data_IF_751290261999
#
_entry.id   IF_751290261999
#
_cell.length_a   1.000
_cell.length_b   1.000
_cell.length_c   1.000
_cell.angle_alpha   90.00
_cell.angle_beta   90.00
_cell.angle_gamma   90.00
#
_symmetry.space_group_name_H-M   'P 1'
#
loop_
_entity.id
_entity.type
_entity.pdbx_description
1 polymer ?
#
# COMPACT_ATOMS: atom_id res chain seq x y z
N UNK A 1 -8.22 -11.39 16.21
CA UNK A 1 -7.98 -10.15 16.58
C UNK A 1 -6.86 -9.94 15.30
N UNK A 2 -7.25 -9.10 13.89
CA UNK A 2 -6.10 -9.09 12.81
C UNK A 2 -4.92 -8.34 12.96
N UNK A 3 -4.78 -8.29 13.90
CA UNK A 3 -3.76 -7.44 14.80
C UNK A 3 -3.03 -8.03 15.35
N UNK A 4 -3.25 -9.42 15.50
CA UNK A 4 -2.40 -10.21 16.88
C UNK A 4 -1.11 -10.31 16.27
N UNK A 5 -0.45 -9.67 17.29
CA UNK A 5 0.82 -10.05 17.05
C UNK A 5 1.84 -11.30 16.13
N UNK A 6 1.60 -12.44 17.32
CA UNK A 6 2.05 -13.27 17.43
C UNK A 6 1.91 -14.43 16.19
N UNK A 7 0.56 -14.05 15.81
CA UNK A 7 -0.57 -14.94 14.42
C UNK A 7 0.60 -14.14 13.39
N UNK A 8 0.50 -13.17 13.28
CA UNK A 8 1.13 -12.68 12.16
C UNK A 8 2.91 -12.50 11.89
N UNK A 9 3.42 -12.86 12.97
CA UNK A 9 4.90 -13.05 13.25
C UNK A 9 5.25 -14.51 13.13
N UNK A 10 4.13 -15.10 13.57
CA UNK A 10 4.31 -16.91 13.07
C UNK A 10 4.14 -17.05 11.81
N UNK A 11 3.18 -16.55 10.93
CA UNK A 11 2.80 -16.41 9.75
C UNK A 11 4.05 -15.98 8.79
N UNK A 12 4.64 -14.95 9.02
CA UNK A 12 5.76 -14.27 8.50
C UNK A 12 7.10 -15.14 8.77
N UNK A 13 7.20 -16.09 9.85
CA UNK A 13 8.20 -17.09 9.81
C UNK A 13 8.46 -18.26 9.42
N UNK A 14 7.14 -18.53 9.95
CA UNK A 14 7.12 -20.38 9.54
C UNK A 14 6.03 -20.32 7.85
N UNK A 15 5.82 -19.45 7.46
CA UNK A 15 5.49 -20.38 6.02
C UNK A 15 6.07 -18.92 5.10
N UNK A 16 6.38 -17.86 5.20
CA UNK A 16 6.66 -16.13 3.88
C UNK A 16 7.98 -15.76 4.26
N UNK A 17 9.11 -16.65 4.81
CA UNK A 17 10.15 -16.39 5.73
C UNK A 17 10.93 -16.14 4.06
N UNK A 18 10.73 -17.05 3.33
CA UNK A 18 12.08 -16.96 2.01
C UNK A 18 11.36 -15.78 1.17
N UNK A 19 9.48 -15.50 1.31
CA UNK A 19 9.46 -14.13 0.76
C UNK A 19 9.66 -12.78 1.28
N UNK A 20 9.70 -12.73 2.63
CA UNK A 20 9.59 -11.68 3.25
C UNK A 20 11.60 -11.34 2.89
N UNK A 21 12.29 -12.37 2.95
CA UNK A 21 13.49 -12.64 2.57
C UNK A 21 14.11 -11.96 1.54
N UNK A 22 13.22 -12.09 0.90
CA UNK A 22 13.20 -12.08 -1.00
C UNK A 22 13.46 -10.66 -1.14
N UNK A 23 11.98 -10.02 -0.52
CA UNK A 23 11.58 -8.56 -0.64
C UNK A 23 12.23 -7.81 -0.09
N UNK A 24 12.70 -8.05 1.18
CA UNK A 24 13.74 -6.91 2.11
C UNK A 24 15.37 -7.55 1.97
N UNK A 25 15.46 -8.01 1.14
CA UNK A 25 17.38 -8.38 1.19
C UNK A 25 17.85 -7.62 1.39
N UNK A 26 17.61 -6.37 0.61
CA UNK A 26 18.73 -5.15 0.52
C UNK A 26 18.44 -4.88 2.44
N UNK A 27 17.77 -4.98 3.11
CA UNK A 27 17.21 -4.26 3.93
C UNK A 27 17.84 -5.35 5.56
N UNK A 28 17.28 -6.30 5.21
CA UNK A 28 17.95 -7.69 5.95
C UNK A 28 19.40 -7.81 6.12
N UNK A 29 20.03 -7.68 4.61
CA UNK A 29 21.42 -8.01 4.61
C UNK A 29 22.19 -6.79 3.95
N UNK A 30 22.23 -5.23 4.46
CA UNK A 30 22.91 -4.16 4.21
C UNK A 30 24.30 -4.99 3.66
N UNK A 31 24.49 -4.17 2.57
CA UNK A 31 25.95 -4.15 2.37
C UNK A 31 26.98 -3.55 3.24
N UNK A 32 28.39 -4.06 3.85
CA UNK A 32 29.10 -3.15 4.14
C UNK A 32 29.52 -2.13 2.98
N UNK A 33 29.19 -0.94 3.99
CA UNK A 33 29.82 0.54 3.64
C UNK A 33 31.27 0.39 2.95
N UNK A 34 31.83 0.58 1.50
CA UNK A 34 33.14 1.02 1.58
C UNK A 34 33.78 2.02 2.67
N UNK A 35 32.77 3.09 3.64
CA UNK A 35 33.47 4.20 4.50
C UNK A 35 33.99 3.01 5.84
N UNK A 36 33.48 2.05 6.35
CA UNK A 36 33.95 1.42 7.44
C UNK A 36 32.67 1.91 8.42
N UNK A 37 31.99 2.09 8.30
CA UNK A 37 30.95 1.79 9.49
C UNK A 37 30.15 1.23 9.71
N UNK A 38 30.12 0.57 10.87
CA UNK A 38 29.10 -0.08 11.27
C UNK A 38 27.84 -0.03 10.69
N UNK A 39 27.54 -1.45 9.95
CA UNK A 39 26.08 -1.55 9.59
C UNK A 39 25.50 -1.81 10.65
N UNK A 40 24.35 -0.92 10.76
CA UNK A 40 23.27 -0.39 11.98
C UNK A 40 22.71 -1.85 12.02
N UNK A 41 22.55 -2.76 13.10
CA UNK A 41 22.41 -3.52 13.26
C UNK A 41 20.54 -4.17 12.72
N UNK A 42 20.59 -5.58 11.60
CA UNK A 42 19.63 -5.53 10.84
C UNK A 42 18.28 -6.02 11.77
N UNK A 43 18.92 -6.61 13.01
CA UNK A 43 17.23 -7.40 13.67
C UNK A 43 16.18 -6.11 14.36
N UNK A 44 16.53 -5.16 14.37
CA UNK A 44 15.94 -3.87 14.34
C UNK A 44 15.03 -3.20 13.74
N UNK A 45 15.32 -3.48 12.50
CA UNK A 45 14.74 -3.20 11.24
C UNK A 45 13.72 -4.11 10.63
N UNK A 46 14.01 -5.01 10.84
CA UNK A 46 13.29 -6.44 10.29
C UNK A 46 11.85 -7.08 10.92
N UNK A 47 12.00 -6.79 12.33
CA UNK A 47 11.19 -6.62 13.65
C UNK A 47 9.78 -5.79 13.28
N UNK A 48 10.14 -4.56 12.65
CA UNK A 48 8.83 -3.77 11.56
C UNK A 48 8.25 -4.39 10.40
N UNK A 49 8.76 -5.51 9.81
CA UNK A 49 8.14 -6.16 8.46
C UNK A 49 7.25 -7.37 8.95
N UNK A 50 7.52 -8.07 10.09
CA UNK A 50 6.70 -9.06 11.35
C UNK A 50 5.67 -8.52 12.13
N UNK A 51 5.72 -7.58 12.31
CA UNK A 51 5.20 -7.02 13.63
C UNK A 51 3.88 -6.89 13.14
N UNK A 52 2.81 -7.37 13.32
CA UNK A 52 1.27 -7.13 13.32
C UNK A 52 0.42 -6.10 13.54
N UNK A 53 1.06 -5.71 14.67
CA UNK A 53 0.68 -3.89 15.40
C UNK A 53 1.23 -3.52 14.03
N UNK A 54 2.14 -3.42 13.26
CA UNK A 54 2.00 -2.07 12.34
C UNK A 54 1.58 -3.01 11.19
N UNK A 55 0.15 -3.22 10.59
CA UNK A 55 -0.45 -4.15 9.73
C UNK A 55 -0.05 -3.24 8.64
N UNK A 56 -0.07 -2.19 8.15
CA UNK A 56 0.18 -1.21 7.09
C UNK A 56 2.09 -1.42 6.44
N UNK A 57 3.07 -2.10 7.17
CA UNK A 57 4.46 -2.23 7.13
C UNK A 57 4.65 -4.13 7.19
N UNK A 58 4.02 -4.77 7.95
CA UNK A 58 4.47 -6.05 8.14
C UNK A 58 3.84 -6.60 6.75
N UNK A 59 5.07 -7.76 6.30
CA UNK A 59 4.65 -8.21 5.27
C UNK A 59 3.21 -8.90 4.47
N UNK A 60 3.16 -9.87 5.34
CA UNK A 60 2.04 -10.57 5.03
C UNK A 60 0.52 -9.61 5.21
N UNK A 61 0.46 -8.93 6.33
CA UNK A 61 -0.89 -8.36 6.39
C UNK A 61 -0.99 -7.21 5.06
N UNK A 62 0.36 -6.46 4.99
CA UNK A 62 -0.03 -5.63 3.67
C UNK A 62 -0.64 -6.23 2.78
N UNK A 63 0.14 -7.50 2.51
CA UNK A 63 0.06 -8.19 1.13
C UNK A 63 -1.73 -8.63 0.89
N UNK A 64 -2.18 -9.02 2.42
CA UNK A 64 -3.54 -9.66 2.34
C UNK A 64 -4.27 -8.42 2.44
N UNK A 65 -4.32 -7.13 3.30
CA UNK A 65 -4.98 -6.48 3.23
C UNK A 65 -5.19 -5.46 1.46
N UNK A 66 -4.17 -5.29 0.45
CA UNK A 66 -4.10 -4.99 -0.83
C UNK A 66 -5.03 -5.68 -1.71
N UNK A 67 -5.16 -7.07 -1.27
CA UNK A 67 -6.43 -7.72 -1.85
C UNK A 67 -7.58 -7.74 -0.97
N UNK A 68 -7.56 -7.41 0.09
CA UNK A 68 -8.39 -7.11 0.87
C UNK A 68 -9.46 -5.71 0.66
N UNK A 69 -8.79 -4.76 0.53
CA UNK A 69 -9.08 -3.55 0.06
C UNK A 69 -10.00 -3.20 -1.15
N UNK A 70 -9.34 -4.32 -1.62
CA UNK A 70 -10.33 -4.63 -3.38
C UNK A 70 -11.83 -5.02 -3.46
N UNK A 71 -11.88 -5.57 -2.27
CA UNK A 71 -13.81 -5.66 -1.98
C UNK A 71 -13.75 -7.08 -2.34
N UNK A 72 -12.79 -8.32 -2.93
CA UNK A 72 -13.09 -9.28 -3.45
C UNK A 72 -13.32 -9.19 -5.28
N UNK A 73 -12.53 -8.24 -5.87
CA UNK A 73 -12.70 -7.88 -6.97
C UNK A 73 -11.20 -7.31 -7.59
N UNK A 74 -11.47 -7.57 -9.14
CA UNK A 74 -10.22 -7.21 -9.65
C UNK A 74 -8.95 -7.44 -8.70
N UNK A 75 -8.98 -8.63 -8.37
CA UNK A 75 -7.76 -8.72 -7.45
C UNK A 75 -6.00 -8.96 -7.85
N UNK A 76 -5.94 -8.68 -9.29
CA UNK A 76 -5.42 -8.77 -10.05
C UNK A 76 -4.53 -7.21 -9.97
N UNK A 77 -5.29 -6.20 -9.74
CA UNK A 77 -4.95 -5.01 -9.53
C UNK A 77 -4.15 -4.55 -8.29
N UNK A 78 -4.05 -5.59 -7.50
CA UNK A 78 -3.10 -5.83 -6.35
C UNK A 78 -1.60 -5.96 -6.80
N UNK A 79 -1.51 -6.60 -7.68
CA UNK A 79 -0.01 -6.49 -8.21
C UNK A 79 0.76 -5.82 -9.50
N UNK A 80 -0.73 -5.23 -10.30
CA UNK A 80 -0.36 -4.95 -11.77
C UNK A 80 0.42 -3.35 -11.56
N UNK A 81 0.43 -2.95 -10.44
CA UNK A 81 0.98 -1.34 -10.47
C UNK A 81 2.65 -1.53 -10.27
N UNK A 82 3.50 -1.82 -11.19
CA UNK A 82 4.89 -1.42 -10.47
C UNK A 82 5.45 -0.50 -9.74
N UNK A 83 6.78 -0.83 -9.62
CA UNK A 83 6.89 0.55 -8.53
C UNK A 83 5.71 0.66 -6.81
N UNK A 84 4.44 0.33 -7.01
CA UNK A 84 3.91 1.01 -6.30
C UNK A 84 3.86 0.65 -4.42
N UNK A 85 5.08 0.25 -4.45
CA UNK A 85 4.79 0.09 -2.26
C UNK A 85 4.73 1.12 -1.82
N UNK A 86 4.86 2.57 -2.50
CA UNK A 86 4.66 3.95 -1.89
C UNK A 86 3.16 4.47 -2.41
N UNK A 87 2.61 3.88 -3.17
CA UNK A 87 0.90 3.88 -3.73
C UNK A 87 0.13 3.33 -2.91
N UNK A 88 0.81 1.88 -2.69
CA UNK A 88 -0.22 1.64 -1.70
C UNK A 88 0.15 1.42 -0.24
N UNK A 89 1.10 1.72 0.37
CA UNK A 89 1.46 1.98 1.64
C UNK A 89 0.80 3.90 2.01
N UNK A 90 1.39 4.38 1.63
CA UNK A 90 1.04 5.75 1.68
C UNK A 90 -0.21 6.51 0.99
N UNK A 91 -1.04 5.67 0.57
CA UNK A 91 -2.16 6.29 -0.51
C UNK A 91 -3.55 5.34 -0.47
N UNK A 92 -3.16 4.08 0.21
CA UNK A 92 -4.40 3.22 0.14
C UNK A 92 -5.04 3.26 1.45
N UNK A 93 -3.51 2.04 2.23
CA UNK A 93 -3.35 1.21 3.31
C UNK A 93 -3.35 2.12 4.71
N UNK A 94 -3.18 3.52 4.62
CA UNK A 94 -2.68 4.50 5.61
C UNK A 94 -3.89 5.49 5.63
N UNK A 95 -4.60 5.25 5.09
CA UNK A 95 -5.60 6.38 4.64
C UNK A 95 -7.33 5.91 4.50
N UNK A 96 -8.11 6.97 4.88
CA UNK A 96 -9.26 6.63 5.16
C UNK A 96 -9.53 6.14 3.31
N UNK A 97 -9.29 6.89 2.15
CA UNK A 97 -9.56 6.21 0.82
C UNK A 97 -9.39 4.69 0.54
N UNK A 98 -8.74 4.14 1.58
CA UNK A 98 -8.02 2.45 1.74
C UNK A 98 -9.74 1.88 2.09
N UNK A 99 -10.19 2.12 2.89
CA UNK A 99 -11.62 1.70 3.70
C UNK A 99 -12.99 1.55 2.58
N UNK A 100 -12.58 2.36 1.45
CA UNK A 100 -13.40 2.35 0.36
C UNK A 100 -13.36 1.39 -1.52
N UNK A 101 -13.65 0.29 -0.60
CA UNK A 101 -13.32 -0.61 -2.54
C UNK A 101 -13.24 0.20 -3.05
N UNK A 102 -14.41 0.13 -3.85
CA UNK A 102 -14.88 1.23 -4.97
C UNK A 102 -13.47 2.80 -5.72
N UNK A 103 -13.57 3.38 -4.44
CA UNK A 103 -11.85 4.15 -4.87
C UNK A 103 -10.92 4.05 -4.57
N UNK A 104 -10.77 2.93 -4.22
CA UNK A 104 -9.13 1.78 -4.22
C UNK A 104 -9.42 1.22 -5.51
N UNK A 105 -10.34 0.25 -6.06
CA UNK A 105 -10.00 0.29 -6.90
C UNK A 105 -9.80 1.13 -8.58
N UNK A 106 -10.72 1.99 -8.40
CA UNK A 106 -10.84 3.20 -9.55
C UNK A 106 -9.11 3.91 -9.84
N UNK A 107 -8.73 4.21 -8.38
CA UNK A 107 -6.97 4.61 -7.85
C UNK A 107 -5.96 3.63 -8.49
N UNK A 108 -6.09 2.23 -8.20
CA UNK A 108 -5.28 1.27 -8.62
C UNK A 108 -5.55 0.99 -10.24
N UNK A 109 -6.73 0.75 -11.15
CA UNK A 109 -6.73 0.95 -12.74
C UNK A 109 -5.89 1.85 -12.79
N UNK A 110 -6.33 3.19 -12.78
CA UNK A 110 -5.21 4.04 -12.69
C UNK A 110 -3.99 4.45 -12.78
N UNK A 111 -3.44 3.74 -11.80
CA UNK A 111 -1.91 3.73 -11.20
C UNK A 111 -1.36 2.46 -12.15
N UNK A 112 -2.10 1.66 -12.12
CA UNK A 112 -1.86 0.23 -13.08
C UNK A 112 -1.11 0.74 -14.77
N UNK A 113 -1.87 1.20 -15.05
CA UNK A 113 -2.10 2.08 -16.61
C UNK A 113 -0.81 3.46 -16.73
N UNK A 114 -0.07 2.47 -17.67
CA UNK A 114 1.57 3.53 -18.06
C UNK A 114 1.04 5.08 -17.96
N UNK A 115 0.03 5.20 -18.81
CA UNK A 115 -0.42 6.73 -19.35
C UNK A 115 -1.20 7.33 -18.44
N UNK A 116 -1.49 6.75 -17.50
CA UNK A 116 -2.51 7.74 -16.35
C UNK A 116 -1.61 8.00 -14.68
N UNK A 117 -0.73 6.77 -14.81
CA UNK A 117 0.27 6.67 -13.83
C UNK A 117 0.70 8.23 -13.13
N UNK A 118 0.12 8.26 -11.85
CA UNK A 118 1.21 9.84 -11.47
C UNK A 118 2.49 9.09 -10.18
N UNK A 119 3.33 10.18 -10.84
CA UNK A 119 4.47 9.98 -9.78
C UNK A 119 4.12 10.55 -8.39
N UNK A 120 5.37 10.53 -7.24
CA UNK A 120 4.98 10.28 -6.14
C UNK A 120 4.29 11.92 -5.74
N UNK A 121 4.58 12.80 -6.65
CA UNK A 121 4.54 14.52 -6.15
C UNK A 121 2.84 14.84 -6.13
N UNK A 122 2.69 14.27 -7.41
CA UNK A 122 1.13 14.19 -8.16
C UNK A 122 0.09 13.26 -7.42
N UNK A 123 0.90 12.19 -6.72
CA UNK A 123 -0.20 11.27 -6.15
C UNK A 123 -0.72 11.73 -4.56
N UNK A 124 0.26 12.65 -4.36
CA UNK A 124 0.20 12.89 -2.61
C UNK A 124 -0.80 13.89 -2.71
N UNK A 125 -0.84 14.89 -3.89
CA UNK A 125 -1.16 16.42 -4.05
C UNK A 125 -2.89 15.74 -4.56
N UNK A 126 -2.98 15.05 -5.47
CA UNK A 126 -4.33 13.82 -5.53
C UNK A 126 -5.15 13.94 -3.93
N UNK A 127 -3.82 12.71 -3.19
CA UNK A 127 -4.46 11.74 -2.09
C UNK A 127 -4.49 13.04 -1.28
N UNK A 128 -4.46 14.39 -0.98
CA UNK A 128 -5.23 15.39 -0.20
C UNK A 128 -6.35 15.95 -0.82
N UNK A 129 -6.47 16.50 -2.02
CA UNK A 129 -7.76 16.46 -2.35
C UNK A 129 -8.63 15.51 -2.46
N UNK A 130 -8.26 14.28 -2.73
CA UNK A 130 -9.83 13.05 -2.56
C UNK A 130 -10.03 13.08 -0.74
N UNK A 131 -8.64 13.46 0.24
CA UNK A 131 -9.42 13.29 1.94
C UNK A 131 -10.00 14.78 1.66
N UNK A 132 -9.97 15.31 1.16
CA UNK A 132 -10.76 16.80 1.59
C UNK A 132 -11.87 16.21 0.95
N UNK A 133 -12.62 15.99 -0.18
CA UNK A 133 -13.63 15.84 -1.06
C UNK A 133 -14.50 14.63 0.21
N UNK A 134 -13.95 13.82 0.59
CA UNK A 134 -14.88 12.55 1.30
C UNK A 134 -14.54 12.79 2.98
N UNK A 135 -14.46 14.22 3.46
CA UNK A 135 -15.01 14.96 4.52
C UNK A 135 -16.07 15.30 4.11
N UNK A 136 -17.00 15.62 3.44
CA UNK A 136 -18.00 16.38 2.69
C UNK A 136 -18.46 15.25 2.18
N UNK A 137 -18.54 13.94 2.02
CA UNK A 137 -19.06 12.94 1.30
C UNK A 137 -19.53 11.50 2.43
N UNK A 138 -20.58 11.23 2.27
CA UNK A 138 -20.63 9.70 2.96
C UNK A 138 -20.64 8.69 1.48
N UNK A 139 -18.96 8.56 2.01
CA UNK A 139 -18.50 7.79 0.75
C UNK A 139 -18.71 5.64 1.32
N UNK A 140 -19.84 5.91 1.98
CA UNK A 140 -20.54 4.46 1.82
C UNK A 140 -21.43 4.08 0.84
N UNK A 141 -22.14 5.48 -0.03
CA UNK A 141 -23.56 5.97 -0.51
C UNK A 141 -22.69 6.24 -2.18
N UNK A 142 -21.10 5.99 -2.14
CA UNK A 142 -20.86 5.84 -3.77
C UNK A 142 -20.82 4.44 -4.29
N UNK A 143 -21.67 4.64 -4.94
CA UNK A 143 -21.29 3.10 -6.10
C UNK A 143 -20.41 3.34 -6.58
N UNK A 144 -20.11 2.26 -7.29
CA UNK A 144 -18.56 2.03 -8.17
C UNK A 144 -18.28 2.94 -9.07
N UNK A 145 -19.04 3.16 -10.02
CA UNK A 145 -19.53 4.41 -11.12
C UNK A 145 -19.08 5.73 -10.39
N UNK A 146 -19.59 6.23 -9.19
CA UNK A 146 -18.92 7.35 -8.71
C UNK A 146 -18.69 7.64 -8.16
N UNK A 147 -17.77 6.56 -7.46
CA UNK A 147 -16.24 6.51 -6.93
C UNK A 147 -15.45 6.51 -8.28
N UNK A 148 -15.37 6.27 -9.69
CA UNK A 148 -15.06 5.75 -10.30
C UNK A 148 -14.61 7.27 -10.99
N UNK A 149 -15.55 8.14 -11.26
CA UNK A 149 -16.05 9.45 -11.51
C UNK A 149 -15.16 10.28 -11.14
N UNK A 150 -15.67 10.15 -9.34
CA UNK A 150 -14.63 11.13 -8.22
C UNK A 150 -13.57 11.05 -8.77
N UNK A 151 -12.47 9.80 -8.62
CA UNK A 151 -11.23 9.65 -8.71
C UNK A 151 -10.81 9.80 -10.26
N UNK A 152 -11.10 9.81 -11.11
CA UNK A 152 -11.51 10.37 -12.57
C UNK A 152 -10.95 12.24 -12.93
N UNK A 153 -11.97 12.86 -12.34
CA UNK A 153 -11.81 13.78 -11.83
C UNK A 153 -10.87 14.68 -11.10
N UNK A 154 -10.76 13.84 -9.86
CA UNK A 154 -9.43 14.49 -9.13
C UNK A 154 -8.13 13.96 -10.44
N UNK A 155 -8.21 13.03 -10.66
CA UNK A 155 -6.53 12.47 -10.83
C UNK A 155 -6.20 13.01 -12.35
N UNK A 156 -7.52 13.39 -13.31
CA UNK A 156 -6.90 14.10 -14.44
C UNK A 156 -6.14 15.38 -14.34
N UNK A 157 -6.57 16.38 -12.85
CA UNK A 157 -6.56 17.85 -12.46
C UNK A 157 -4.89 17.49 -12.28
N UNK A 158 -4.07 16.19 -11.56
CA UNK A 158 -3.03 16.31 -11.80
C UNK A 158 -2.08 15.48 -12.89
N UNK A 159 -2.51 15.04 -13.67
CA UNK A 159 -2.05 15.04 -15.29
C UNK A 159 -1.58 16.25 -16.06
N UNK A 160 -2.63 17.26 -15.80
CA UNK A 160 -2.28 18.45 -16.32
C UNK A 160 -0.89 19.84 -15.62
#
# INVERSE_FOLDING_TARGET
MLDDRDFWCHLAIAHLWNFAVWREHGTLFPRPEASGEPVSSPGRKFAVYIDGRRFHECVPSRMWLRVNVLGGQELDLAFRAEGSTDFWRSHILRVKAGEHPGIVRAMARRQAEESTRLATTPLREFAKQLNRTLQNLLPAMLDDEAADALVEELWERQLR
#
